data_IF_242153152437
#
_entry.id   IF_242153152437
#
_cell.length_a   1.000
_cell.length_b   1.000
_cell.length_c   1.000
_cell.angle_alpha   90.00
_cell.angle_beta   90.00
_cell.angle_gamma   90.00
#
_symmetry.space_group_name_H-M   'P 1'
#
loop_
_entity.id
_entity.type
_entity.pdbx_description
1 polymer ?
#
# COMPACT_ATOMS: atom_id res chain seq x y z
N UNK A 1 19.22 -15.92 33.97
CA UNK A 1 19.18 -14.44 33.52
C UNK A 1 17.06 -14.82 32.93
N UNK A 2 16.45 -13.96 32.92
CA UNK A 2 15.27 -13.31 32.93
C UNK A 2 15.16 -12.64 31.49
N UNK A 3 15.50 -13.18 30.40
CA UNK A 3 15.47 -12.30 29.03
C UNK A 3 14.04 -11.73 29.44
N UNK A 4 14.17 -10.06 29.54
CA UNK A 4 13.31 -8.78 29.44
C UNK A 4 12.46 -9.38 27.81
N UNK A 5 11.32 -10.23 28.15
CA UNK A 5 10.26 -9.99 26.56
C UNK A 5 9.71 -8.18 26.86
N UNK A 6 10.68 -8.05 25.82
CA UNK A 6 10.07 -6.53 25.47
C UNK A 6 8.73 -6.69 25.05
N UNK A 7 7.87 -5.66 25.53
CA UNK A 7 6.62 -5.34 25.01
C UNK A 7 6.64 -5.18 23.42
N UNK A 8 6.33 -6.43 22.77
CA UNK A 8 6.10 -5.89 21.25
C UNK A 8 4.86 -5.78 20.66
N UNK A 9 5.23 -4.35 20.44
CA UNK A 9 3.57 -3.73 19.89
C UNK A 9 3.26 -4.20 18.68
N UNK A 10 4.43 -4.73 17.68
CA UNK A 10 3.44 -5.35 16.46
C UNK A 10 3.12 -6.97 16.43
N UNK A 11 3.23 -7.74 17.28
CA UNK A 11 2.94 -9.06 17.54
C UNK A 11 0.88 -9.06 17.30
N UNK A 12 1.10 -8.69 16.54
CA UNK A 12 -0.70 -8.76 15.93
C UNK A 12 -1.03 -8.87 14.07
N UNK A 13 -1.90 -9.14 13.66
CA UNK A 13 -2.35 -10.01 12.20
C UNK A 13 -1.68 -8.33 11.72
N UNK A 14 -2.48 -7.39 11.75
CA UNK A 14 -2.07 -6.62 10.83
C UNK A 14 -0.63 -6.13 10.55
N UNK A 15 0.00 -6.09 11.64
CA UNK A 15 1.63 -5.96 11.31
C UNK A 15 2.18 -7.23 10.17
N UNK A 16 1.83 -8.74 10.47
CA UNK A 16 2.00 -9.96 9.78
C UNK A 16 1.27 -9.55 8.05
N UNK A 17 0.55 -8.29 8.29
CA UNK A 17 0.39 -8.31 6.96
C UNK A 17 1.21 -7.38 6.38
N UNK A 18 1.21 -6.70 6.56
CA UNK A 18 2.68 -5.45 5.87
C UNK A 18 3.90 -5.96 6.04
N UNK A 19 4.15 -7.05 7.14
CA UNK A 19 5.31 -7.72 6.93
C UNK A 19 5.40 -8.71 5.31
N UNK A 20 4.25 -9.37 5.24
CA UNK A 20 4.27 -10.32 4.17
C UNK A 20 4.26 -9.08 2.92
N UNK A 21 3.50 -8.45 2.88
CA UNK A 21 3.75 -6.77 1.42
C UNK A 21 5.31 -7.14 1.12
N UNK A 22 5.67 -6.90 2.93
CA UNK A 22 7.36 -5.97 2.88
C UNK A 22 8.48 -7.48 1.64
N UNK A 23 7.91 -8.36 2.25
CA UNK A 23 8.54 -9.81 2.12
C UNK A 23 8.66 -10.04 0.44
N UNK A 24 7.58 -10.39 0.16
CA UNK A 24 6.85 -10.09 -1.19
C UNK A 24 8.06 -9.03 -2.17
N UNK A 25 7.61 -8.18 -1.58
CA UNK A 25 7.71 -6.51 -2.23
C UNK A 25 9.79 -7.34 -2.69
N UNK A 26 10.23 -7.27 -1.62
CA UNK A 26 11.34 -7.61 -0.84
C UNK A 26 12.51 -8.77 -2.20
N UNK A 27 11.29 -9.84 -2.48
CA UNK A 27 11.42 -11.17 -3.10
C UNK A 27 11.72 -10.62 -4.91
N UNK A 28 10.61 -10.06 -4.74
CA UNK A 28 10.11 -10.19 -6.46
C UNK A 28 10.89 -8.28 -7.06
N UNK A 29 11.18 -7.63 -6.11
CA UNK A 29 11.93 -6.35 -6.60
C UNK A 29 12.81 -5.70 -5.88
N UNK A 30 14.28 -6.84 -5.78
CA UNK A 30 15.11 -6.62 -4.40
C UNK A 30 16.12 -5.73 -5.12
N UNK A 31 16.47 -4.97 -6.41
CA UNK A 31 16.81 -3.63 -6.92
C UNK A 31 16.39 -2.44 -6.64
N UNK A 32 14.60 -2.19 -6.21
CA UNK A 32 14.20 -1.28 -5.73
C UNK A 32 13.74 -0.93 -4.24
N UNK A 33 13.61 -0.23 -4.18
CA UNK A 33 13.88 0.69 -2.92
C UNK A 33 12.14 0.49 -2.40
N UNK A 34 11.35 0.41 -1.73
CA UNK A 34 9.83 0.01 -0.63
C UNK A 34 10.43 1.22 0.30
N UNK A 35 9.38 2.63 -0.32
CA UNK A 35 9.06 3.51 0.86
C UNK A 35 7.97 3.73 1.59
N UNK A 36 7.70 4.41 2.19
CA UNK A 36 6.49 4.42 2.80
C UNK A 36 5.39 4.67 1.72
N UNK A 37 5.68 5.58 1.23
CA UNK A 37 4.11 5.81 -0.17
C UNK A 37 3.83 4.79 -0.91
N UNK A 38 4.46 3.91 -1.16
CA UNK A 38 4.99 2.57 -2.09
C UNK A 38 3.78 1.57 -1.48
N UNK A 39 4.31 1.26 -0.23
CA UNK A 39 4.13 0.26 1.00
C UNK A 39 2.07 1.18 1.28
N UNK A 40 2.29 2.21 1.33
CA UNK A 40 0.60 3.18 1.81
C UNK A 40 -0.40 2.44 0.58
N UNK A 41 0.67 2.66 -0.65
CA UNK A 41 -0.25 2.24 -2.37
C UNK A 41 -0.49 0.33 -1.86
N UNK A 42 0.46 -0.02 -1.96
CA UNK A 42 0.56 -1.44 -2.05
C UNK A 42 -0.68 -2.25 -1.04
N UNK A 43 -0.58 -1.97 0.21
CA UNK A 43 -1.82 -2.22 1.60
C UNK A 43 -2.68 -1.31 0.76
N UNK A 44 -2.75 -0.31 0.33
CA UNK A 44 -4.49 0.25 -0.12
C UNK A 44 -4.86 -1.16 -1.20
N UNK A 45 -3.78 -1.09 -2.74
CA UNK A 45 -4.69 -2.10 -2.81
C UNK A 45 -4.96 -3.72 -2.56
N UNK A 46 -3.83 -3.95 -1.75
CA UNK A 46 -4.04 -5.49 -1.04
C UNK A 46 -5.21 -5.54 -0.67
N UNK A 47 -6.32 -4.36 -0.02
CA UNK A 47 -7.45 -4.26 1.02
C UNK A 47 -8.39 -3.97 -0.43
N UNK A 48 -8.35 -3.30 -1.42
CA UNK A 48 -9.31 -2.74 -2.37
C UNK A 48 -9.81 -4.44 -3.10
N UNK A 49 -8.40 -5.27 -3.11
CA UNK A 49 -8.64 -6.46 -4.09
C UNK A 49 -9.33 -7.85 -2.92
N UNK A 50 -9.37 -7.39 -1.86
CA UNK A 50 -9.86 -8.46 -0.77
C UNK A 50 -9.26 -8.92 -0.23
N UNK A 51 -7.81 -8.58 0.40
CA UNK A 51 -6.80 -8.60 1.89
C UNK A 51 -7.73 -7.93 2.88
N UNK A 52 -8.40 -8.43 3.75
CA UNK A 52 -9.05 -8.05 5.38
C UNK A 52 -7.86 -7.69 6.02
N UNK A 53 -7.93 -6.10 5.56
CA UNK A 53 -6.27 -5.33 6.13
C UNK A 53 -7.77 -4.28 7.25
N UNK A 54 -7.10 -4.31 8.32
CA UNK A 54 -7.94 -3.43 9.16
C UNK A 54 -7.68 -1.53 9.34
N UNK A 55 -7.10 -1.52 8.42
CA UNK A 55 -6.64 0.13 7.64
C UNK A 55 -7.70 0.76 7.21
N UNK A 56 -8.23 1.87 7.21
CA UNK A 56 -8.66 2.78 6.54
C UNK A 56 -8.18 3.72 5.75
N UNK A 57 -8.45 4.06 4.48
CA UNK A 57 -7.80 5.07 3.64
C UNK A 57 -8.49 6.36 3.91
N UNK A 58 -7.87 7.84 3.56
CA UNK A 58 -8.37 8.94 3.47
C UNK A 58 -7.34 9.42 2.06
N UNK A 59 -7.99 10.51 1.57
CA UNK A 59 -6.83 10.82 0.81
C UNK A 59 -6.11 11.91 1.35
N UNK A 60 -4.61 12.26 1.33
CA UNK A 60 -3.74 13.10 1.38
C UNK A 60 -2.96 13.28 0.68
N UNK A 61 -2.33 14.19 0.90
CA UNK A 61 -0.81 14.64 -0.01
C UNK A 61 -0.88 13.61 -1.06
N UNK A 62 -0.20 12.48 -1.12
CA UNK A 62 0.04 11.88 -2.15
C UNK A 62 -0.62 10.72 -2.60
N UNK A 63 -2.24 10.57 -1.85
CA UNK A 63 -3.17 9.95 -2.56
C UNK A 63 -3.80 9.26 -1.11
N UNK A 64 -4.28 7.73 -2.06
CA UNK A 64 -4.55 7.14 -0.14
C UNK A 64 -3.80 6.97 0.61
N UNK A 65 -3.89 7.47 2.24
CA UNK A 65 -3.05 6.96 2.94
C UNK A 65 -4.00 6.53 4.15
N UNK A 66 -3.15 6.04 4.98
CA UNK A 66 -3.93 5.33 6.06
C UNK A 66 -2.64 5.35 7.45
N UNK A 67 -3.66 6.37 8.63
CA UNK A 67 -2.70 6.51 9.68
C UNK A 67 -2.56 5.43 10.61
N UNK A 68 -3.34 4.88 10.55
CA UNK A 68 -3.49 3.29 11.43
C UNK A 68 -2.25 2.23 10.47
N UNK A 69 -2.09 2.45 8.81
CA UNK A 69 -1.11 1.85 8.72
C UNK A 69 0.37 2.51 9.04
N UNK A 70 0.50 3.73 9.25
CA UNK A 70 1.87 4.45 9.61
C UNK A 70 1.78 3.98 11.16
N UNK A 71 1.31 3.99 11.90
CA UNK A 71 1.29 3.55 13.37
C UNK A 71 1.71 2.32 13.47
N UNK A 72 1.56 0.84 12.32
CA UNK A 72 1.73 -0.03 12.67
C UNK A 72 3.15 -0.67 12.08
N UNK A 73 3.72 0.66 11.19
CA UNK A 73 4.59 0.56 10.07
C UNK A 73 5.80 1.05 11.39
N UNK A 74 5.83 1.96 12.21
CA UNK A 74 6.51 3.01 13.16
C UNK A 74 6.58 1.90 14.68
N UNK A 75 5.48 1.28 14.70
CA UNK A 75 5.48 -0.25 15.90
C UNK A 75 6.46 -1.20 15.22
N UNK A 76 6.32 -1.90 14.19
CA UNK A 76 6.92 -2.72 13.78
C UNK A 76 8.75 -2.13 13.06
N UNK A 77 9.15 -0.58 13.25
CA UNK A 77 10.63 -0.50 13.21
C UNK A 77 11.24 -0.44 14.92
N UNK A 78 10.34 0.20 15.89
CA UNK A 78 10.86 0.05 17.16
C UNK A 78 10.55 -1.49 17.43
N UNK A 79 9.91 -2.20 17.34
CA UNK A 79 10.23 -3.95 18.06
C UNK A 79 11.00 -4.45 17.22
N UNK A 80 11.63 -3.64 15.83
CA UNK A 80 12.95 -4.35 14.91
C UNK A 80 12.23 -5.33 13.96
N UNK A 81 11.04 -5.79 13.70
CA UNK A 81 10.11 -6.48 12.95
C UNK A 81 10.21 -6.08 12.08
N UNK A 82 10.66 -4.36 11.03
CA UNK A 82 11.24 -4.21 10.10
C UNK A 82 12.46 -3.41 10.26
N UNK A 83 12.87 -3.03 9.29
CA UNK A 83 14.15 -2.19 9.18
C UNK A 83 14.16 -0.66 8.11
N UNK A 84 14.45 -0.06 8.49
CA UNK A 84 14.85 1.12 7.07
C UNK A 84 16.16 1.21 6.58
N UNK A 85 16.30 0.02 5.95
CA UNK A 85 17.93 0.51 5.00
C UNK A 85 18.53 1.61 4.54
N UNK A 86 17.42 2.69 4.28
CA UNK A 86 18.11 4.02 4.17
C UNK A 86 19.12 4.71 4.72
N UNK A 87 19.88 5.08 3.88
CA UNK A 87 21.14 5.89 4.55
C UNK A 87 20.53 7.17 5.13
N UNK A 88 21.04 7.86 6.69
CA UNK A 88 20.68 8.37 7.70
C UNK A 88 20.21 9.85 7.34
N UNK A 89 20.92 10.49 5.91
CA UNK A 89 20.57 11.59 5.40
C UNK A 89 19.54 11.16 4.16
N UNK A 90 18.91 9.91 3.60
CA UNK A 90 18.04 9.70 2.78
C UNK A 90 16.69 10.23 2.70
N UNK A 91 16.67 10.85 1.73
CA UNK A 91 15.09 11.68 1.41
C UNK A 91 14.39 10.74 1.61
N UNK A 92 14.44 9.08 1.78
CA UNK A 92 13.56 8.15 1.02
C UNK A 92 13.77 7.09 2.07
N UNK A 93 12.63 6.74 2.77
CA UNK A 93 12.68 5.28 3.25
C UNK A 93 13.20 3.77 2.13
N UNK A 94 13.39 2.91 2.86
CA UNK A 94 13.25 1.53 2.47
C UNK A 94 13.27 0.31 3.43
N UNK A 95 12.43 0.19 3.05
CA UNK A 95 11.79 -0.91 4.43
C UNK A 95 12.06 -2.55 4.03
N UNK A 96 12.80 -3.20 4.95
CA UNK A 96 13.46 -4.53 4.73
C UNK A 96 12.75 -5.58 5.67
N UNK A 97 12.24 -6.65 5.76
CA UNK A 97 12.17 -7.56 6.71
C UNK A 97 12.89 -8.32 7.14
N UNK A 98 12.87 -8.44 8.60
CA UNK A 98 14.52 -8.73 9.49
C UNK A 98 13.77 -10.58 9.98
N UNK A 99 14.56 -11.12 10.79
CA UNK A 99 14.64 -12.44 10.99
C UNK A 99 12.94 -12.12 12.08
N UNK A 100 12.73 -10.98 12.92
CA UNK A 100 11.68 -11.01 13.86
C UNK A 100 10.47 -10.77 13.12
N UNK A 101 10.34 -10.03 11.84
CA UNK A 101 9.18 -9.94 10.58
C UNK A 101 9.03 -11.19 10.08
N UNK A 102 9.75 -12.08 9.95
CA UNK A 102 9.44 -13.35 9.41
C UNK A 102 8.97 -14.36 10.43
N UNK A 103 9.30 -14.08 11.90
CA UNK A 103 8.88 -15.19 12.63
C UNK A 103 6.87 -14.68 12.80
N UNK A 104 6.90 -13.25 12.74
CA UNK A 104 5.45 -12.42 12.48
C UNK A 104 4.57 -13.49 11.16
N UNK A 105 5.52 -13.41 9.84
CA UNK A 105 4.84 -14.40 8.81
C UNK A 105 4.76 -16.12 9.15
N UNK A 106 5.14 -16.61 9.84
CA UNK A 106 5.28 -17.93 10.57
C UNK A 106 4.08 -18.05 11.08
N UNK A 107 4.10 -17.28 12.37
CA UNK A 107 3.19 -17.47 14.07
C UNK A 107 1.69 -16.74 13.28
N UNK A 108 1.38 -15.96 12.13
CA UNK A 108 0.39 -16.04 11.41
C UNK A 108 -0.01 -16.74 10.00
N UNK A 109 0.65 -17.66 9.68
CA UNK A 109 0.90 -18.48 8.72
C UNK A 109 -0.78 -18.65 8.31
N UNK A 110 -1.68 -19.27 9.17
CA UNK A 110 -2.46 -19.84 9.10
C UNK A 110 -3.44 -18.89 8.52
N UNK A 111 -3.59 -17.70 9.01
CA UNK A 111 -4.45 -16.38 8.85
C UNK A 111 -3.57 -15.73 7.13
N UNK A 112 -2.89 -15.85 6.94
CA UNK A 112 -2.40 -15.06 5.72
C UNK A 112 -2.61 -15.82 4.13
N UNK A 113 -2.36 -17.42 4.46
CA UNK A 113 -2.87 -18.35 3.46
C UNK A 113 -3.38 -18.19 3.00
N UNK A 114 -5.11 -17.85 3.14
CA UNK A 114 -5.92 -17.71 2.43
C UNK A 114 -5.69 -16.39 1.05
N UNK A 115 -4.79 -15.61 1.93
CA UNK A 115 -4.66 -14.02 1.11
C UNK A 115 -3.52 -13.90 0.52
N UNK A 116 -2.39 -14.45 0.62
CA UNK A 116 -1.26 -14.90 -0.48
C UNK A 116 -1.30 -14.54 -1.95
N UNK A 117 -2.37 -15.09 -2.78
CA UNK A 117 -2.53 -15.03 -3.76
C UNK A 117 -2.84 -13.29 -3.89
N UNK A 118 -3.63 -12.55 -3.60
CA UNK A 118 -3.88 -11.40 -3.50
C UNK A 118 -2.83 -10.53 -3.05
N UNK A 119 -2.04 -11.06 -2.48
CA UNK A 119 -0.71 -10.25 -1.78
C UNK A 119 0.03 -9.72 -2.58
N UNK A 120 0.48 -11.12 -3.28
CA UNK A 120 1.22 -11.72 -4.50
C UNK A 120 1.06 -10.71 -5.52
N UNK A 121 -0.53 -10.88 -6.10
CA UNK A 121 -0.60 -10.53 -7.62
C UNK A 121 -0.53 -8.85 -7.48
N UNK A 122 -0.63 -7.68 -5.92
CA UNK A 122 -1.09 -6.66 -5.97
C UNK A 122 0.79 -6.51 -5.97
N UNK A 123 1.83 -7.01 -5.59
CA UNK A 123 3.28 -6.95 -5.84
C UNK A 123 3.51 -7.08 -6.95
N UNK A 124 2.90 -8.00 -7.69
CA UNK A 124 3.78 -8.39 -9.38
C UNK A 124 2.74 -6.92 -9.76
N UNK A 125 1.68 -6.64 -10.10
CA UNK A 125 0.86 -5.96 -10.42
C UNK A 125 1.67 -4.18 -10.40
N UNK A 126 1.75 -3.86 -9.14
CA UNK A 126 1.85 -2.64 -8.48
C UNK A 126 3.47 -2.16 -7.99
N UNK A 127 4.34 -3.53 -7.63
CA UNK A 127 5.76 -3.25 -7.02
C UNK A 127 6.78 -2.23 -8.47
N UNK A 128 6.71 -2.82 -9.31
CA UNK A 128 7.11 -2.44 -10.11
C UNK A 128 7.02 -0.54 -10.76
N UNK A 129 6.01 0.08 -10.54
CA UNK A 129 5.53 1.61 -10.58
C UNK A 129 6.41 2.48 -9.67
N UNK A 130 6.75 3.25 -10.32
CA UNK A 130 7.24 4.84 -9.56
C UNK A 130 5.78 5.12 -8.52
N UNK A 131 7.04 5.73 -7.37
CA UNK A 131 5.77 6.19 -6.12
C UNK A 131 4.79 7.26 -7.11
N UNK A 132 5.53 8.15 -7.70
CA UNK A 132 4.27 8.96 -8.19
C UNK A 132 3.23 8.41 -9.08
N UNK A 133 3.78 7.25 -9.88
CA UNK A 133 2.49 6.73 -10.81
C UNK A 133 1.68 5.54 -9.93
N UNK A 134 2.18 5.15 -8.78
CA UNK A 134 1.55 4.49 -7.84
C UNK A 134 0.62 5.43 -6.94
N UNK A 135 1.12 6.27 -6.52
CA UNK A 135 0.00 8.29 -6.52
C UNK A 135 -1.25 8.21 -7.35
N UNK A 136 -0.44 8.21 -8.36
CA UNK A 136 -1.71 8.69 -9.54
C UNK A 136 -2.90 7.45 -9.99
N UNK A 137 -2.77 6.42 -10.05
CA UNK A 137 -3.61 5.36 -10.32
C UNK A 137 -4.54 5.02 -8.92
N UNK A 138 -3.92 4.89 -7.38
CA UNK A 138 -4.13 4.60 -6.42
C UNK A 138 -5.60 5.63 -5.78
N UNK A 139 -5.15 7.12 -6.44
CA UNK A 139 -5.79 7.97 -6.46
C UNK A 139 -7.21 8.33 -6.91
N UNK A 140 -6.94 7.69 -8.82
CA UNK A 140 -7.85 7.36 -9.54
C UNK A 140 -8.70 6.15 -8.80
N UNK A 141 -8.55 5.18 -8.26
CA UNK A 141 -9.21 4.11 -7.89
C UNK A 141 -10.27 4.24 -6.74
N UNK A 142 -9.47 5.30 -5.79
CA UNK A 142 -10.07 5.56 -4.82
C UNK A 142 -11.24 6.16 -4.86
N UNK A 143 -10.91 7.49 -5.95
CA UNK A 143 -11.94 8.78 -6.65
C UNK A 143 -13.59 7.76 -7.09
N UNK A 144 -12.94 7.10 -8.18
CA UNK A 144 -14.05 6.00 -8.69
C UNK A 144 -14.73 4.86 -7.36
N UNK A 145 -13.73 4.57 -6.62
CA UNK A 145 -14.88 3.79 -5.45
C UNK A 145 -15.41 4.58 -4.90
N UNK A 146 -15.21 5.72 -4.36
CA UNK A 146 -15.73 7.21 -3.56
C UNK A 146 -17.07 8.20 -4.21
N UNK A 147 -17.00 7.90 -5.52
CA UNK A 147 -18.21 8.22 -6.37
C UNK A 147 -19.22 7.19 -6.52
N UNK A 148 -18.72 5.98 -7.13
CA UNK A 148 -19.49 4.57 -6.73
C UNK A 148 -20.44 4.61 -5.16
N UNK A 149 -19.84 5.15 -4.24
CA UNK A 149 -20.57 5.18 -2.69
C UNK A 149 -21.55 6.00 -2.97
N UNK A 150 -21.18 7.16 -3.59
CA UNK A 150 -22.34 8.31 -3.47
C UNK A 150 -23.14 8.75 -4.44
N UNK A 151 -23.01 7.74 -5.29
CA UNK A 151 -23.96 7.57 -6.49
C UNK A 151 -24.44 6.38 -6.84
N UNK A 152 -25.56 6.21 -7.89
CA UNK A 152 -26.20 4.91 -8.48
C UNK A 152 -25.48 4.49 -9.54
N UNK A 153 -24.37 4.23 -9.85
CA UNK A 153 -23.63 3.38 -10.83
C UNK A 153 -22.47 4.33 -11.14
N UNK A 154 -21.60 3.94 -12.36
CA UNK A 154 -20.13 4.30 -12.67
C UNK A 154 -20.29 5.49 -12.85
N UNK A 155 -19.15 6.42 -12.28
CA UNK A 155 -18.95 7.95 -12.30
C UNK A 155 -18.32 7.96 -14.27
N UNK A 156 -18.41 8.54 -14.66
CA UNK A 156 -18.09 9.19 -15.63
C UNK A 156 -16.38 9.74 -15.76
N UNK A 157 -15.90 9.57 -16.81
CA UNK A 157 -14.49 9.26 -16.77
C UNK A 157 -14.29 10.57 -16.48
N UNK A 158 -14.67 11.47 -17.28
CA UNK A 158 -15.08 13.65 -17.45
C UNK A 158 -15.02 14.09 -15.66
N UNK A 159 -15.69 13.12 -14.94
CA UNK A 159 -16.05 13.91 -13.50
C UNK A 159 -14.72 13.29 -12.46
N UNK A 160 -14.57 11.91 -12.73
CA UNK A 160 -13.69 11.31 -11.84
C UNK A 160 -12.15 12.19 -12.26
N UNK A 161 -11.60 12.16 -13.67
CA UNK A 161 -10.47 13.29 -13.84
C UNK A 161 -10.58 14.78 -13.23
N UNK A 162 -11.63 15.27 -13.60
CA UNK A 162 -12.13 16.47 -12.96
C UNK A 162 -11.70 16.33 -11.44
N UNK A 163 -12.21 15.63 -11.01
CA UNK A 163 -11.66 15.78 -9.24
C UNK A 163 -10.35 15.57 -8.48
N UNK A 164 -9.84 14.84 -9.52
CA UNK A 164 -8.54 14.18 -9.59
C UNK A 164 -7.95 15.91 -9.48
N UNK A 165 -8.11 16.25 -10.84
CA UNK A 165 -6.99 17.50 -10.99
C UNK A 165 -7.51 18.61 -9.90
N UNK A 166 -8.57 18.83 -9.47
CA UNK A 166 -8.61 19.57 -8.06
C UNK A 166 -8.15 18.99 -7.04
N UNK A 167 -7.79 17.61 -6.40
CA UNK A 167 -7.07 17.27 -5.64
C UNK A 167 -6.06 17.41 -5.70
N UNK A 168 -5.23 17.21 -7.15
CA UNK A 168 -3.81 17.31 -7.31
C UNK A 168 -3.13 18.47 -8.40
N UNK A 169 -4.01 19.39 -8.32
CA UNK A 169 -4.00 20.78 -9.13
C UNK A 169 -2.63 20.25 -10.55
N UNK A 170 -1.56 20.82 -11.15
CA UNK A 170 -1.27 20.68 -12.06
C UNK A 170 0.22 19.52 -11.60
N UNK A 171 0.26 19.21 -10.53
CA UNK A 171 1.24 17.58 -10.36
C UNK A 171 0.67 16.67 -11.83
N UNK A 172 0.07 16.67 -12.03
CA UNK A 172 -0.03 15.51 -13.18
C UNK A 172 -0.86 15.76 -14.48
N UNK A 173 -0.60 16.08 -15.71
CA UNK A 173 -0.99 16.68 -16.77
C UNK A 173 -2.60 15.70 -17.25
N UNK A 174 -3.66 16.06 -17.25
CA UNK A 174 -4.62 15.95 -18.15
C UNK A 174 -4.56 14.20 -18.64
N UNK A 175 -4.18 14.80 -19.97
CA UNK A 175 -3.67 13.35 -20.53
C UNK A 175 -3.70 12.27 -19.79
N UNK A 176 -2.41 12.23 -18.80
CA UNK A 176 -1.85 11.32 -18.10
C UNK A 176 -3.05 10.42 -17.37
N UNK A 177 -3.85 11.57 -16.49
CA UNK A 177 -4.85 11.05 -15.65
C UNK A 177 -5.99 10.55 -16.67
N UNK A 178 -6.38 10.88 -17.64
CA UNK A 178 -7.43 10.17 -18.43
C UNK A 178 -6.30 8.73 -19.14
N UNK A 179 -5.31 8.63 -18.99
CA UNK A 179 -4.62 7.26 -19.92
C UNK A 179 -4.66 6.69 -18.97
N UNK A 180 -4.66 6.85 -17.67
CA UNK A 180 -4.35 5.82 -16.66
C UNK A 180 -5.78 5.57 -16.48
N UNK A 181 -6.75 6.35 -16.27
CA UNK A 181 -8.54 5.99 -15.93
C UNK A 181 -9.05 4.99 -17.26
N UNK A 182 -8.18 4.77 -18.07
CA UNK A 182 -8.82 3.53 -19.53
C UNK A 182 -8.14 2.54 -18.93
N UNK A 183 -6.94 3.07 -18.52
CA UNK A 183 -5.86 1.36 -18.32
C UNK A 183 -6.23 0.62 -16.95
N UNK A 184 -7.27 1.34 -15.97
CA UNK A 184 -7.48 1.05 -15.36
C UNK A 184 -8.95 0.18 -15.38
N UNK A 185 -9.76 0.86 -16.24
CA UNK A 185 -10.89 0.47 -16.83
C UNK A 185 -10.70 -1.05 -17.48
N UNK A 186 -9.94 -0.96 -18.68
CA UNK A 186 -9.24 -2.10 -19.05
C UNK A 186 -8.90 -3.80 -18.35
N UNK A 187 -8.40 -2.98 -17.48
CA UNK A 187 -7.91 -4.24 -16.60
C UNK A 187 -8.94 -4.72 -15.01
N UNK A 188 -10.24 -3.94 -15.15
CA UNK A 188 -11.45 -4.69 -14.60
C UNK A 188 -11.18 -3.54 -12.82
N UNK A 189 -10.31 -3.37 -12.81
CA UNK A 189 -9.81 -2.71 -11.43
C UNK A 189 -11.08 -1.56 -10.79
N UNK A 190 -11.08 -0.86 -11.99
CA UNK A 190 -12.61 0.50 -11.96
C UNK A 190 -13.68 -0.22 -12.74
N UNK A 191 -14.34 -0.92 -12.43
CA UNK A 191 -15.76 -1.47 -12.98
C UNK A 191 -16.66 -0.67 -12.87
#
# INVERSE_FOLDING_TARGET
MKQCEGMVFSDNLAAAYVAAVVELFNKEHPDRYLGRTALQKLLYFARAMGAPLPFSFEIYTYGPYSDGLSFVVEGMLADETLEDTSQDQARYSNYRITEQGRYLLEKYGEHLNPHKGVLREVVRIFGGFEPSTLELIATLHFLVQRLKRQGSGRPQEEEVVRRFLEIKGEKFPRGAVSSWYKALEQSGLIE
#
